data_IF_599520843498
#
_entry.id   IF_599520843498
#
_cell.length_a   1.000
_cell.length_b   1.000
_cell.length_c   1.000
_cell.angle_alpha   90.00
_cell.angle_beta   90.00
_cell.angle_gamma   90.00
#
_symmetry.space_group_name_H-M   'P 1'
#
loop_
_entity.id
_entity.type
_entity.pdbx_description
1 polymer ?
#
# COMPACT_ATOMS: atom_id res chain seq x y z
N UNK A 1 -10.38 -8.83 -2.53
CA UNK A 1 -9.57 -7.85 -1.59
C UNK A 1 -9.64 -7.99 0.14
N UNK A 2 -8.87 -8.20 0.44
CA UNK A 2 -9.28 -8.89 1.81
C UNK A 2 -9.04 -7.23 3.09
N UNK A 3 -10.36 -7.71 4.11
CA UNK A 3 -10.32 -7.06 4.60
C UNK A 3 -8.87 -6.67 6.21
N UNK A 4 -7.48 -5.69 5.73
CA UNK A 4 -6.44 -5.99 6.42
C UNK A 4 -7.05 -4.88 7.43
N UNK A 5 -6.93 -5.17 8.72
CA UNK A 5 -6.27 -4.51 9.64
C UNK A 5 -7.71 -3.54 10.45
N UNK A 6 -8.84 -4.59 10.59
CA UNK A 6 -9.78 -4.37 11.53
C UNK A 6 -9.49 -5.27 12.94
N UNK A 7 -8.54 -5.36 13.03
CA UNK A 7 -7.95 -6.55 14.73
C UNK A 7 -9.06 -6.23 15.58
N UNK A 8 -9.86 -5.19 15.60
CA UNK A 8 -10.62 -4.15 16.76
C UNK A 8 -11.92 -4.59 16.53
N UNK A 9 -12.60 -5.02 15.88
CA UNK A 9 -13.72 -5.29 15.80
C UNK A 9 -14.75 -6.56 15.67
N UNK A 10 -13.61 -7.78 15.73
CA UNK A 10 -13.90 -8.72 15.63
C UNK A 10 -14.57 -8.78 17.22
N UNK A 11 -15.48 -9.10 18.19
CA UNK A 11 -15.81 -9.86 18.84
C UNK A 11 -16.69 -11.09 18.56
N UNK A 12 -15.49 -12.20 18.59
CA UNK A 12 -16.23 -13.70 19.46
C UNK A 12 -14.69 -14.68 19.29
N UNK A 13 -14.09 -14.92 20.27
CA UNK A 13 -12.71 -15.30 21.21
C UNK A 13 -12.30 -16.13 19.87
N UNK A 14 -12.72 -17.54 19.51
CA UNK A 14 -12.35 -18.62 18.78
C UNK A 14 -12.22 -18.42 17.65
N UNK A 15 -13.31 -17.98 16.89
CA UNK A 15 -13.69 -18.10 15.22
C UNK A 15 -13.01 -16.63 14.98
N UNK A 16 -12.19 -15.84 16.13
CA UNK A 16 -11.10 -14.99 15.49
C UNK A 16 -9.85 -14.86 15.83
N UNK A 17 -9.35 -16.54 15.90
CA UNK A 17 -7.98 -16.41 16.61
C UNK A 17 -7.30 -17.17 15.06
N UNK A 18 -8.12 -17.84 14.26
CA UNK A 18 -7.78 -18.78 13.27
C UNK A 18 -7.57 -17.31 12.47
N UNK A 19 -8.52 -16.58 12.23
CA UNK A 19 -8.36 -15.47 11.14
C UNK A 19 -7.22 -14.60 11.22
N UNK A 20 -7.48 -14.06 12.67
CA UNK A 20 -5.79 -13.44 13.14
C UNK A 20 -4.37 -13.81 12.46
N UNK A 21 -4.81 -15.19 13.18
CA UNK A 21 -2.90 -15.81 12.24
C UNK A 21 -3.25 -16.17 10.49
N UNK A 22 -4.52 -16.14 9.93
CA UNK A 22 -4.01 -15.98 8.48
C UNK A 22 -3.86 -15.38 8.02
N UNK A 23 -3.89 -13.88 8.64
CA UNK A 23 -3.89 -12.46 8.26
C UNK A 23 -2.73 -12.58 8.71
N UNK A 24 -2.01 -13.29 10.12
CA UNK A 24 0.06 -12.69 10.06
C UNK A 24 0.25 -13.16 9.31
N UNK A 25 0.46 -14.50 8.91
CA UNK A 25 0.84 -15.53 7.67
C UNK A 25 0.81 -14.72 6.29
N UNK A 26 -0.17 -14.38 6.14
CA UNK A 26 -0.50 -13.50 4.55
C UNK A 26 0.62 -12.06 4.72
N UNK A 27 0.47 -11.48 5.79
CA UNK A 27 1.62 -10.19 5.99
C UNK A 27 2.83 -10.86 5.57
N UNK A 28 3.42 -12.03 5.84
CA UNK A 28 4.63 -12.85 6.05
C UNK A 28 4.93 -13.58 5.00
N UNK A 29 4.04 -13.90 4.11
CA UNK A 29 3.96 -14.94 2.75
C UNK A 29 2.91 -14.88 1.82
N UNK A 30 2.13 -13.80 1.87
CA UNK A 30 1.32 -13.56 0.99
C UNK A 30 0.36 -14.75 0.22
N UNK A 31 1.04 -15.23 -0.81
CA UNK A 31 0.37 -16.32 -1.79
C UNK A 31 0.23 -17.50 -1.19
N UNK A 32 1.31 -17.72 -0.43
CA UNK A 32 1.70 -19.32 -0.05
C UNK A 32 1.65 -19.49 2.01
N UNK A 33 0.89 -18.60 1.43
CA UNK A 33 0.37 -18.07 3.01
C UNK A 33 -0.44 -19.40 4.24
N UNK A 34 -1.41 -20.19 3.52
CA UNK A 34 -1.96 -21.20 3.81
C UNK A 34 -1.28 -22.17 3.89
N UNK A 35 0.51 -22.98 3.48
CA UNK A 35 1.19 -23.92 3.27
C UNK A 35 1.95 -23.44 4.52
N UNK A 36 2.77 -22.41 4.35
CA UNK A 36 3.79 -21.58 5.18
C UNK A 36 2.97 -21.88 7.11
N UNK A 37 1.50 -21.72 7.23
CA UNK A 37 0.90 -21.54 7.87
C UNK A 37 0.90 -23.12 8.68
N UNK A 38 0.78 -24.26 7.90
CA UNK A 38 0.82 -25.77 8.37
C UNK A 38 2.22 -25.98 8.75
N UNK A 39 3.27 -25.33 7.71
CA UNK A 39 4.60 -25.54 8.00
C UNK A 39 5.32 -24.99 9.28
N UNK A 40 4.68 -23.86 9.72
CA UNK A 40 4.98 -23.79 11.27
C UNK A 40 4.54 -24.10 12.11
N UNK A 41 3.39 -24.61 12.22
CA UNK A 41 2.31 -25.14 13.09
C UNK A 41 3.32 -26.48 13.07
N UNK A 42 3.59 -27.34 12.33
CA UNK A 42 4.27 -28.47 12.51
C UNK A 42 5.72 -28.29 13.12
N UNK A 43 6.56 -26.86 12.51
CA UNK A 43 7.71 -26.92 13.58
C UNK A 43 7.90 -26.32 14.74
N UNK A 44 7.12 -25.69 15.67
CA UNK A 44 6.73 -24.64 16.29
C UNK A 44 5.81 -25.44 17.53
N UNK A 45 4.99 -26.35 17.21
CA UNK A 45 3.78 -26.95 17.63
C UNK A 45 2.48 -25.96 17.74
N UNK A 46 2.02 -24.89 16.94
CA UNK A 46 1.38 -24.41 17.01
C UNK A 46 1.66 -23.20 16.90
N UNK A 47 0.21 -22.16 17.24
CA UNK A 47 0.45 -20.30 16.80
C UNK A 47 -0.51 -19.91 17.98
N UNK A 48 0.26 -20.30 18.93
CA UNK A 48 -0.61 -19.52 20.19
C UNK A 48 0.45 -18.97 21.18
N UNK A 49 0.38 -17.78 21.22
CA UNK A 49 1.43 -17.03 22.13
C UNK A 49 2.63 -17.48 22.12
N UNK A 50 2.50 -18.71 23.51
CA UNK A 50 3.56 -19.43 24.02
C UNK A 50 4.26 -19.83 22.89
N UNK A 51 4.27 -20.36 22.14
CA UNK A 51 4.99 -21.11 20.86
C UNK A 51 5.55 -19.45 20.08
N UNK A 52 4.94 -18.56 20.23
CA UNK A 52 5.74 -17.65 18.94
C UNK A 52 6.32 -16.88 19.58
N UNK A 53 6.73 -16.73 21.33
CA UNK A 53 7.67 -16.39 22.38
C UNK A 53 8.96 -17.34 22.02
N UNK A 54 8.78 -18.70 21.48
CA UNK A 54 9.79 -19.49 21.14
C UNK A 54 10.30 -19.10 19.92
N UNK A 55 9.61 -19.03 19.01
CA UNK A 55 9.87 -18.62 17.93
C UNK A 55 10.61 -17.74 17.91
N UNK A 56 10.70 -16.37 18.72
CA UNK A 56 11.22 -15.04 18.63
C UNK A 56 12.53 -15.43 19.41
N UNK A 57 13.00 -16.37 19.91
CA UNK A 57 14.16 -16.59 20.35
C UNK A 57 14.95 -17.41 19.58
N UNK A 58 14.24 -18.10 18.87
CA UNK A 58 14.82 -19.59 18.09
C UNK A 58 14.66 -19.83 16.77
N UNK A 59 14.09 -18.86 16.02
CA UNK A 59 13.05 -19.01 14.85
C UNK A 59 14.32 -18.59 13.94
N UNK A 60 13.76 -18.30 13.12
CA UNK A 60 14.49 -17.98 11.64
C UNK A 60 13.53 -17.08 11.29
N UNK A 61 14.28 -16.11 10.39
CA UNK A 61 14.09 -14.67 9.48
C UNK A 61 12.17 -14.51 9.57
N UNK A 62 11.77 -15.35 8.70
CA UNK A 62 10.05 -15.18 8.38
C UNK A 62 9.16 -15.67 9.34
N UNK A 63 9.37 -16.71 10.00
CA UNK A 63 8.51 -17.38 11.34
C UNK A 63 9.11 -16.25 12.68
N UNK A 64 9.94 -15.75 12.81
CA UNK A 64 10.67 -14.27 13.79
C UNK A 64 9.50 -13.40 13.61
N UNK A 65 9.21 -12.84 12.18
CA UNK A 65 8.09 -11.85 11.52
C UNK A 65 6.61 -12.54 11.81
N UNK A 66 6.42 -13.72 11.14
CA UNK A 66 4.87 -14.37 12.10
C UNK A 66 4.78 -14.58 13.29
N UNK A 67 5.53 -14.34 13.80
CA UNK A 67 5.43 -14.54 15.84
C UNK A 67 5.11 -13.08 16.06
N UNK A 68 6.08 -12.29 15.69
CA UNK A 68 5.50 -10.92 15.90
C UNK A 68 4.00 -10.34 15.46
N UNK A 69 3.78 -10.59 14.22
CA UNK A 69 2.37 -10.70 13.89
C UNK A 69 1.24 -11.04 14.89
N UNK A 70 1.49 -12.17 15.19
CA UNK A 70 0.30 -13.72 15.65
C UNK A 70 0.40 -12.67 17.78
N UNK A 71 1.38 -12.44 18.07
CA UNK A 71 1.95 -11.96 19.17
C UNK A 71 1.24 -10.16 19.64
N UNK A 72 1.36 -9.44 17.64
CA UNK A 72 0.35 -8.18 17.73
C UNK A 72 -1.01 -8.17 17.95
N UNK A 73 -1.36 -9.16 17.28
CA UNK A 73 -2.79 -9.69 17.10
C UNK A 73 -3.71 -10.52 18.36
N UNK A 74 -2.82 -10.64 19.59
CA UNK A 74 -3.17 -11.90 20.49
C UNK A 74 -3.46 -11.00 21.55
N UNK A 75 -4.14 -11.13 22.69
CA UNK A 75 -4.60 -10.32 24.10
C UNK A 75 -2.98 -10.33 25.07
N UNK A 76 -2.42 -10.74 24.74
CA UNK A 76 -1.37 -11.09 25.86
C UNK A 76 -1.11 -9.61 26.03
N UNK A 77 -0.93 -8.53 27.63
CA UNK A 77 -0.54 -7.68 27.94
C UNK A 77 0.83 -6.96 27.70
N UNK A 78 1.56 -7.79 27.07
CA UNK A 78 3.23 -7.24 26.98
C UNK A 78 2.91 -7.23 25.41
N UNK A 79 2.23 -7.67 24.76
CA UNK A 79 1.94 -7.71 23.31
C UNK A 79 3.06 -6.84 22.42
N UNK A 80 2.57 -5.07 23.18
CA UNK A 80 3.16 -3.87 22.61
C UNK A 80 4.10 -3.85 22.54
N UNK A 81 4.75 -4.07 23.82
CA UNK A 81 6.67 -3.87 24.71
C UNK A 81 7.11 -5.44 23.20
N UNK A 82 6.92 -6.41 23.12
CA UNK A 82 7.21 -7.65 22.46
C UNK A 82 7.86 -7.12 20.92
N UNK A 83 6.46 -6.62 20.57
CA UNK A 83 6.46 -6.39 19.62
C UNK A 83 7.56 -4.51 19.20
N UNK A 84 7.26 -3.89 19.79
CA UNK A 84 8.43 -2.71 19.85
C UNK A 84 9.46 -3.13 19.95
N UNK A 85 10.13 -4.01 20.68
CA UNK A 85 10.98 -4.97 20.46
C UNK A 85 12.03 -5.06 18.88
N UNK A 86 11.46 -5.72 18.32
CA UNK A 86 11.48 -5.47 16.98
C UNK A 86 11.61 -4.40 16.09
N UNK A 87 10.95 -3.23 16.58
CA UNK A 87 11.55 -1.90 15.61
C UNK A 87 13.13 -1.61 15.48
N UNK A 88 13.63 -2.33 16.89
CA UNK A 88 14.98 -2.00 16.46
C UNK A 88 15.90 -3.27 16.00
N UNK A 89 15.09 -4.58 15.46
CA UNK A 89 16.11 -5.84 14.91
C UNK A 89 16.73 -4.92 13.57
N UNK A 90 17.94 -5.44 13.83
CA UNK A 90 18.89 -5.72 12.40
C UNK A 90 17.91 -6.40 11.41
N UNK A 91 17.45 -7.17 11.36
CA UNK A 91 16.52 -7.13 10.14
C UNK A 91 16.05 -6.68 9.59
N UNK A 92 15.26 -6.13 8.77
CA UNK A 92 14.26 -4.97 8.23
C UNK A 92 13.30 -5.45 8.02
N UNK A 93 13.07 -6.69 7.59
CA UNK A 93 11.68 -7.57 7.41
C UNK A 93 11.29 -7.92 9.12
N UNK A 94 11.87 -7.84 9.79
CA UNK A 94 11.32 -7.59 11.36
C UNK A 94 11.17 -6.27 11.80
N UNK A 95 11.81 -5.34 11.41
CA UNK A 95 11.41 -4.15 11.53
C UNK A 95 10.25 -3.13 10.80
N UNK A 96 9.66 -3.75 9.92
CA UNK A 96 8.84 -3.65 8.95
C UNK A 96 7.41 -4.72 9.16
N UNK A 97 7.48 -5.55 10.00
CA UNK A 97 6.41 -6.41 10.62
C UNK A 97 6.25 -5.83 11.57
N UNK A 98 6.95 -5.49 12.53
CA UNK A 98 7.08 -4.86 14.25
C UNK A 98 6.13 -3.04 14.08
N UNK A 99 6.98 -2.06 12.82
CA UNK A 99 6.40 -1.28 12.42
C UNK A 99 4.58 -1.11 12.05
N UNK A 100 4.65 -2.11 11.06
CA UNK A 100 2.79 -2.45 10.76
C UNK A 100 2.28 -2.79 11.64
N UNK A 101 2.11 -3.66 12.55
CA UNK A 101 1.77 -4.20 14.26
C UNK A 101 1.61 -3.38 15.09
N UNK A 102 2.46 -2.26 15.06
CA UNK A 102 2.03 -0.87 15.98
C UNK A 102 2.07 -0.02 15.67
N UNK A 103 1.19 0.09 14.35
CA UNK A 103 0.44 1.37 13.67
C UNK A 103 -0.51 0.74 13.83
N UNK A 104 -0.70 -0.72 13.52
CA UNK A 104 -2.62 -0.90 13.70
C UNK A 104 -2.97 -1.39 15.13
N UNK A 105 -2.33 -1.81 16.18
CA UNK A 105 -2.42 -1.61 17.38
C UNK A 105 -2.55 0.27 18.14
N UNK A 106 -2.53 1.13 16.98
CA UNK A 106 -2.44 2.49 17.24
C UNK A 106 -1.64 3.36 17.93
N UNK A 107 -0.40 2.52 17.54
CA UNK A 107 0.93 2.94 18.50
C UNK A 107 1.51 4.65 18.34
N UNK A 108 1.47 5.14 18.37
CA UNK A 108 2.48 6.48 18.03
C UNK A 108 3.66 6.38 17.64
N UNK A 109 4.33 5.69 18.40
CA UNK A 109 5.84 5.34 18.44
C UNK A 109 6.48 4.56 16.62
N UNK A 110 5.26 4.35 16.01
CA UNK A 110 5.45 3.60 14.64
C UNK A 110 5.77 4.67 13.90
N UNK A 111 4.84 5.75 13.96
CA UNK A 111 5.05 7.22 13.15
C UNK A 111 6.17 7.13 12.10
N UNK A 112 7.33 7.92 12.88
CA UNK A 112 8.53 8.23 12.52
C UNK A 112 8.99 6.64 11.60
N UNK A 113 9.02 5.71 12.01
CA UNK A 113 9.34 4.37 11.28
C UNK A 113 8.77 4.21 9.71
N UNK A 114 6.95 4.43 10.02
CA UNK A 114 6.76 4.21 8.90
C UNK A 114 6.53 5.51 7.69
N UNK A 115 6.90 6.30 8.35
CA UNK A 115 6.99 7.79 7.24
C UNK A 115 8.78 7.30 6.57
N UNK A 116 9.61 6.66 7.14
CA UNK A 116 10.75 6.37 6.73
C UNK A 116 10.74 4.98 5.76
N UNK A 117 9.79 4.05 5.97
CA UNK A 117 9.41 3.04 4.87
C UNK A 117 8.91 3.01 4.08
N UNK A 118 8.24 4.61 3.95
CA UNK A 118 7.45 4.61 2.87
C UNK A 118 8.41 5.29 1.51
N UNK A 119 9.41 5.47 1.89
CA UNK A 119 10.71 5.72 0.51
C UNK A 119 12.05 4.56 0.79
N UNK A 120 12.11 3.87 1.89
CA UNK A 120 12.80 2.98 2.21
C UNK A 120 13.14 1.68 1.17
N UNK A 121 14.42 1.06 0.62
CA UNK A 121 13.77 0.16 -0.43
C UNK A 121 13.11 0.49 -1.64
N UNK A 122 13.29 2.20 -1.94
CA UNK A 122 12.67 2.73 -3.67
C UNK A 122 13.80 2.30 -4.41
N UNK A 123 13.83 1.42 -5.39
CA UNK A 123 15.08 1.50 -6.26
C UNK A 123 15.75 2.64 -6.93
N UNK A 124 16.75 3.10 -6.57
CA UNK A 124 17.75 4.10 -6.89
C UNK A 124 18.60 3.35 -8.44
N UNK A 125 18.63 4.90 -9.31
CA UNK A 125 18.99 4.80 -10.23
C UNK A 125 20.23 3.68 -10.53
N UNK A 126 20.95 3.91 -9.89
CA UNK A 126 22.19 3.30 -9.78
C UNK A 126 22.94 2.19 -8.94
N UNK A 127 21.83 1.46 -8.07
CA UNK A 127 22.06 0.84 -6.76
C UNK A 127 20.49 -0.69 -7.11
N UNK A 128 20.94 -1.34 -8.11
CA UNK A 128 20.25 -2.80 -8.40
C UNK A 128 20.19 -3.15 -7.00
N UNK A 129 19.08 -3.89 -6.62
CA UNK A 129 18.73 -4.55 -5.59
C UNK A 129 19.76 -5.94 -5.25
N UNK A 130 20.22 -6.20 -4.11
CA UNK A 130 21.23 -7.46 -4.07
C UNK A 130 20.81 -8.72 -4.04
N UNK A 131 19.90 -8.67 -3.57
CA UNK A 131 18.74 -9.75 -3.91
C UNK A 131 17.51 -10.00 -4.20
N UNK A 132 16.97 -10.70 -5.15
CA UNK A 132 15.69 -10.79 -5.75
C UNK A 132 14.46 -10.90 -4.85
N UNK A 133 14.78 -11.93 -3.93
CA UNK A 133 13.69 -12.58 -3.31
C UNK A 133 13.51 -11.63 -2.13
N UNK A 134 14.36 -10.81 -1.72
CA UNK A 134 14.11 -9.51 -0.63
C UNK A 134 13.35 -8.83 -1.13
N UNK A 135 13.90 -8.19 -2.59
CA UNK A 135 12.98 -6.94 -3.02
C UNK A 135 11.31 -7.38 -2.92
N UNK A 136 11.08 -8.26 -3.71
CA UNK A 136 9.43 -9.01 -3.79
C UNK A 136 8.76 -9.10 -2.32
N UNK A 137 9.71 -9.11 -0.92
CA UNK A 137 8.76 -8.87 0.00
C UNK A 137 9.08 -8.18 0.35
N UNK A 138 9.79 -6.79 0.44
CA UNK A 138 9.32 -5.58 0.33
C UNK A 138 8.36 -4.86 -0.42
N UNK A 139 8.35 -4.82 -1.86
CA UNK A 139 7.19 -4.36 -2.97
C UNK A 139 5.62 -4.42 -2.51
N UNK A 140 5.34 -6.15 -2.16
CA UNK A 140 4.34 -6.19 -1.59
C UNK A 140 3.70 -5.42 -0.79
N UNK A 141 4.45 -5.35 0.35
CA UNK A 141 4.35 -4.55 2.24
C UNK A 141 3.96 -3.78 1.58
N UNK A 142 5.23 -3.15 0.42
CA UNK A 142 4.85 -1.38 0.96
C UNK A 142 3.54 -0.94 0.24
N UNK A 143 2.66 -1.53 -0.55
CA UNK A 143 1.75 -1.37 -0.78
C UNK A 143 0.74 -1.24 0.74
N UNK A 144 0.82 -0.98 1.48
CA UNK A 144 0.34 -1.29 3.14
C UNK A 144 0.34 -0.17 3.47
N UNK A 145 1.48 0.82 3.43
CA UNK A 145 1.83 1.63 3.84
C UNK A 145 1.35 3.18 4.18
N UNK A 146 0.74 3.37 2.72
CA UNK A 146 -0.01 4.70 2.58
C UNK A 146 -1.01 4.02 3.35
N UNK A 147 -2.15 3.06 3.63
CA UNK A 147 -2.92 3.26 4.44
C UNK A 147 -2.73 3.00 5.90
N UNK A 148 -1.61 2.44 6.02
CA UNK A 148 -1.11 2.06 7.34
C UNK A 148 -1.02 3.42 7.98
N UNK A 149 -0.21 4.70 7.63
CA UNK A 149 -0.04 5.63 7.57
C UNK A 149 -1.43 6.85 7.99
N UNK A 150 -2.61 6.29 6.83
CA UNK A 150 -3.76 7.14 6.66
C UNK A 150 -4.28 7.41 8.63
N UNK A 151 -4.48 6.70 9.59
CA UNK A 151 -5.24 7.00 10.48
C UNK A 151 -4.41 8.26 11.19
N UNK A 152 -3.01 8.35 10.89
CA UNK A 152 -2.19 9.97 11.39
C UNK A 152 -2.53 10.86 10.66
N UNK A 153 -3.11 11.84 11.41
CA UNK A 153 -3.21 13.29 10.75
C UNK A 153 -2.70 13.89 10.57
N UNK A 154 -1.83 14.04 11.20
CA UNK A 154 -0.11 15.30 11.31
C UNK A 154 0.40 15.49 10.05
N UNK A 155 1.21 16.11 10.13
CA UNK A 155 1.64 17.46 8.75
C UNK A 155 2.71 16.41 8.64
N UNK A 156 3.69 15.72 9.43
CA UNK A 156 5.00 15.00 9.07
C UNK A 156 4.12 13.90 8.19
N UNK A 157 3.45 13.41 8.64
CA UNK A 157 3.05 11.88 7.54
C UNK A 157 2.54 12.47 6.01
N UNK A 158 1.51 13.77 6.09
CA UNK A 158 1.65 14.27 4.46
C UNK A 158 2.67 14.40 3.87
N UNK A 159 3.86 14.81 4.34
CA UNK A 159 5.17 15.46 4.20
C UNK A 159 5.83 13.73 3.35
N UNK A 160 5.70 13.31 3.97
CA UNK A 160 6.00 11.79 4.17
C UNK A 160 5.39 11.23 3.08
N UNK A 161 4.31 11.05 2.33
CA UNK A 161 3.48 10.56 1.21
C UNK A 161 3.89 11.36 0.13
N UNK A 162 4.13 12.72 0.40
CA UNK A 162 4.19 13.46 -0.67
C UNK A 162 5.41 13.09 -1.42
N UNK A 163 6.08 13.13 -0.40
CA UNK A 163 8.29 12.46 -0.47
C UNK A 163 8.22 11.54 -1.11
N UNK A 164 7.64 10.20 -0.43
CA UNK A 164 7.39 9.14 -1.43
C UNK A 164 6.74 8.95 -2.50
N UNK A 165 5.73 10.05 -2.95
CA UNK A 165 5.13 10.38 -4.63
C UNK A 165 5.52 10.43 -5.36
N UNK A 166 6.70 11.72 -4.96
CA UNK A 166 7.24 12.18 -5.98
C UNK A 166 8.83 11.34 -6.43
N UNK A 167 9.27 10.32 -5.18
CA UNK A 167 10.44 9.64 -5.70
C UNK A 167 9.88 8.35 -6.46
N UNK A 168 8.66 7.94 -6.24
CA UNK A 168 8.20 6.33 -6.71
C UNK A 168 8.11 7.02 -8.33
N UNK A 169 7.06 8.23 -8.63
CA UNK A 169 7.03 8.93 -9.87
C UNK A 169 8.71 9.22 -10.03
N UNK A 170 9.93 9.76 -9.57
CA UNK A 170 11.30 9.52 -10.41
C UNK A 170 11.77 8.52 -10.47
N UNK A 171 11.21 7.10 -9.82
CA UNK A 171 11.51 5.85 -10.45
C UNK A 171 11.11 5.17 -10.62
N UNK A 172 9.60 5.59 -11.37
CA UNK A 172 9.19 5.20 -12.85
C UNK A 172 9.77 5.83 -14.18
N UNK A 173 9.67 7.32 -14.21
CA UNK A 173 10.43 7.99 -15.50
C UNK A 173 11.75 7.94 -15.57
N UNK A 174 12.16 7.10 -14.60
CA UNK A 174 14.09 7.02 -14.99
C UNK A 174 14.93 5.48 -14.83
N UNK A 175 13.75 4.81 -14.54
CA UNK A 175 13.91 3.30 -14.22
C UNK A 175 12.92 2.42 -15.43
N UNK A 176 14.17 1.56 -16.59
CA UNK A 176 13.47 1.11 -17.51
C UNK A 176 13.31 -0.44 -16.63
N UNK A 177 11.92 -0.78 -16.23
CA UNK A 177 11.94 -1.69 -15.52
C UNK A 177 11.35 -2.51 -16.35
N UNK A 178 12.21 -3.48 -16.96
CA UNK A 178 11.83 -5.13 -17.66
C UNK A 178 10.48 -6.19 -16.60
N UNK A 179 10.54 -5.93 -15.51
CA UNK A 179 9.29 -6.31 -14.78
C UNK A 179 8.52 -5.91 -13.58
N UNK A 180 7.62 -5.91 -13.59
CA UNK A 180 6.21 -5.21 -13.17
C UNK A 180 6.09 -4.69 -11.47
N UNK A 181 7.00 -3.98 -11.51
CA UNK A 181 8.25 -3.47 -10.03
C UNK A 181 7.16 -2.20 -9.62
N UNK A 182 6.44 -2.25 -8.88
CA UNK A 182 5.72 -1.01 -7.73
C UNK A 182 4.51 -0.23 -8.60
N UNK A 183 4.27 -0.89 -9.41
CA UNK A 183 2.92 0.33 -10.61
C UNK A 183 1.87 0.22 -9.86
N UNK A 184 1.77 -0.42 -8.34
CA UNK A 184 0.64 -0.49 -7.45
C UNK A 184 0.80 0.65 -6.76
N UNK A 185 2.37 1.28 -6.69
CA UNK A 185 2.65 2.06 -5.31
C UNK A 185 2.35 3.50 -5.28
N UNK A 186 2.31 3.94 -6.65
CA UNK A 186 1.83 5.49 -6.99
C UNK A 186 0.36 5.52 -6.44
N UNK A 187 0.17 4.83 -6.96
CA UNK A 187 -2.23 5.00 -7.01
C UNK A 187 -2.39 4.56 -5.25
N UNK A 188 -1.71 4.26 -4.45
CA UNK A 188 -2.12 3.95 -3.00
C UNK A 188 -1.33 5.57 -2.77
N UNK A 189 -0.45 5.63 -3.31
CA UNK A 189 0.25 7.33 -2.53
C UNK A 189 -0.58 8.73 -3.04
N UNK A 190 -1.05 8.27 -4.20
CA UNK A 190 -2.07 9.65 -5.12
C UNK A 190 -3.15 9.43 -4.17
N UNK A 191 -3.97 8.23 -3.85
CA UNK A 191 -5.02 7.94 -3.01
C UNK A 191 -5.05 8.73 -1.49
N UNK A 192 -4.26 8.42 -1.45
CA UNK A 192 -4.05 9.23 0.40
C UNK A 192 -3.62 10.03 0.48
N UNK A 193 -2.81 10.51 -0.50
CA UNK A 193 -2.79 12.70 -0.34
C UNK A 193 -4.09 13.02 -0.76
N UNK A 194 -4.82 12.86 -1.62
CA UNK A 194 -6.20 13.30 -1.97
C UNK A 194 -7.11 12.92 -0.82
N UNK A 195 -6.98 12.08 -0.01
CA UNK A 195 -7.67 11.79 1.24
C UNK A 195 -7.68 12.83 2.19
N UNK A 196 -6.56 13.53 2.26
CA UNK A 196 -5.88 14.30 3.26
C UNK A 196 -6.52 15.61 2.58
N UNK A 197 -6.73 15.59 1.02
CA UNK A 197 -6.91 17.07 0.30
C UNK A 197 -5.92 17.57 0.01
N UNK A 198 -4.55 17.05 -0.14
CA UNK A 198 -3.08 17.50 -0.29
C UNK A 198 -3.34 16.97 -2.13
N UNK A 199 -3.35 18.12 -3.08
CA UNK A 199 -3.32 17.36 -4.61
C UNK A 199 -2.05 18.46 -4.79
N UNK A 200 -1.02 18.61 -3.79
CA UNK A 200 0.46 19.80 -4.50
C UNK A 200 0.96 18.63 -4.89
N UNK A 201 1.15 17.45 -4.91
CA UNK A 201 1.68 16.56 -5.46
C UNK A 201 1.48 16.26 -7.00
N UNK A 202 0.82 16.78 -7.65
CA UNK A 202 0.93 17.34 -8.99
C UNK A 202 0.95 18.53 -9.88
N UNK A 203 1.23 19.21 -9.27
CA UNK A 203 1.44 20.77 -9.51
C UNK A 203 3.07 20.94 -10.04
N UNK A 204 3.40 20.82 -11.08
CA UNK A 204 4.82 21.03 -11.37
C UNK A 204 5.64 20.00 -11.77
N UNK A 205 5.46 18.93 -11.66
CA UNK A 205 5.17 17.37 -12.30
C UNK A 205 5.19 17.71 -13.75
N UNK A 206 6.46 17.04 -14.63
CA UNK A 206 6.51 16.25 -15.97
C UNK A 206 5.91 15.08 -16.06
N UNK A 207 5.29 15.12 -16.21
CA UNK A 207 4.27 13.78 -16.85
C UNK A 207 3.92 13.56 -18.16
N UNK A 208 3.45 12.48 -18.17
CA UNK A 208 2.88 11.91 -19.36
C UNK A 208 1.22 12.21 -19.01
N UNK A 209 0.38 12.87 -20.30
CA UNK A 209 -1.06 13.38 -19.80
C UNK A 209 -1.73 12.22 -19.10
N UNK A 210 -1.82 11.17 -19.48
CA UNK A 210 -2.52 9.90 -18.99
C UNK A 210 -1.67 9.73 -17.55
N UNK A 211 -0.64 9.57 -17.05
CA UNK A 211 -0.15 9.85 -15.48
C UNK A 211 -1.03 10.58 -14.69
N UNK A 212 -0.84 11.78 -15.56
CA UNK A 212 -1.43 12.74 -14.60
C UNK A 212 -2.80 12.91 -14.23
N UNK A 213 -3.87 12.14 -15.38
CA UNK A 213 -5.22 11.84 -15.44
C UNK A 213 -5.33 11.15 -14.22
N UNK A 214 -4.69 9.83 -14.27
CA UNK A 214 -4.50 8.70 -13.21
C UNK A 214 -4.45 9.23 -11.86
N UNK A 215 -3.54 10.03 -11.40
CA UNK A 215 -3.45 10.51 -10.10
C UNK A 215 -3.81 11.22 -9.96
N UNK A 216 -4.70 12.21 -10.21
CA UNK A 216 -5.66 12.93 -9.84
C UNK A 216 -6.81 12.58 -9.90
N UNK A 217 -7.47 11.70 -10.72
CA UNK A 217 -8.33 10.78 -10.41
C UNK A 217 -8.18 10.21 -8.83
N UNK A 218 -7.41 9.90 -8.35
CA UNK A 218 -7.26 9.02 -7.78
C UNK A 218 -6.85 9.96 -6.26
N UNK A 219 -6.71 10.83 -6.45
CA UNK A 219 -6.25 11.98 -5.05
C UNK A 219 -8.00 12.63 -4.72
N UNK A 220 -8.36 12.46 -6.23
CA UNK A 220 -9.89 12.87 -6.16
C UNK A 220 -10.99 11.99 -5.60
N UNK A 221 -10.87 10.89 -5.77
CA UNK A 221 -11.63 9.74 -5.01
C UNK A 221 -10.96 8.87 -3.63
N UNK A 222 -10.06 9.28 -3.21
CA UNK A 222 -9.41 9.97 -1.76
C UNK A 222 -9.89 11.08 -1.18
N UNK A 223 -10.11 11.78 -1.67
CA UNK A 223 -11.10 13.34 -1.51
C UNK A 223 -12.24 12.90 -1.30
N UNK A 224 -12.57 12.53 -1.68
CA UNK A 224 -14.33 12.26 -1.83
C UNK A 224 -14.49 11.12 -0.53
N UNK A 225 -14.21 9.90 -0.57
CA UNK A 225 -13.84 9.17 0.47
C UNK A 225 -13.76 9.91 1.91
N UNK A 226 -12.76 10.68 2.04
CA UNK A 226 -12.23 11.51 3.23
C UNK A 226 -14.15 12.50 3.30
N UNK A 227 -14.85 12.68 2.41
CA UNK A 227 -15.99 13.66 2.29
C UNK A 227 -16.71 13.09 3.34
N UNK A 228 -17.08 11.54 2.50
CA UNK A 228 -18.66 11.12 2.25
C UNK A 228 -18.83 9.78 3.95
N UNK A 229 -17.46 9.35 3.97
CA UNK A 229 -17.73 8.34 4.65
C UNK A 229 -16.30 8.23 5.89
N UNK A 230 -15.59 9.12 6.75
CA UNK A 230 -14.95 8.93 7.97
C UNK A 230 -15.16 7.77 8.58
N UNK A 231 -15.99 6.74 8.53
CA UNK A 231 -16.49 5.62 9.47
C UNK A 231 -16.65 4.64 8.91
N UNK A 232 -17.32 4.20 8.08
CA UNK A 232 -17.46 2.70 7.52
C UNK A 232 -16.46 2.08 6.81
N UNK A 233 -14.76 2.56 6.79
CA UNK A 233 -14.61 2.92 6.02
C UNK A 233 -13.53 1.29 6.17
N UNK A 234 -14.00 0.47 6.89
CA UNK A 234 -12.91 -1.15 7.20
C UNK A 234 -13.41 -1.78 5.74
N UNK A 235 -14.34 -1.63 5.36
CA UNK A 235 -14.95 -2.62 4.57
C UNK A 235 -14.94 -3.13 3.22
N UNK A 236 -14.30 -1.60 2.37
CA UNK A 236 -13.85 -1.53 1.08
C UNK A 236 -12.33 -2.04 0.90
N UNK A 237 -11.80 -1.44 1.57
CA UNK A 237 -10.23 -2.06 1.38
C UNK A 237 -9.47 -1.75 -0.01
N UNK A 238 -9.66 -1.72 -0.75
CA UNK A 238 -9.25 -1.38 -1.93
C UNK A 238 -9.63 -0.29 -2.70
N UNK A 239 -8.57 0.51 -2.73
CA UNK A 239 -8.12 0.93 -4.29
C UNK A 239 -8.74 0.40 -4.79
N UNK A 240 -9.96 0.31 -5.36
CA UNK A 240 -11.11 -0.36 -6.53
C UNK A 240 -10.92 0.09 -7.58
N UNK A 241 -10.65 -0.19 -8.68
CA UNK A 241 -10.20 0.86 -10.14
C UNK A 241 -11.70 1.24 -10.41
N UNK A 242 -12.44 0.22 -9.87
CA UNK A 242 -14.08 0.02 -10.70
C UNK A 242 -15.18 1.38 -9.94
N UNK A 243 -14.62 1.84 -8.85
CA UNK A 243 -14.82 3.13 -8.43
C UNK A 243 -14.32 4.33 -8.83
N UNK A 244 -13.43 4.50 -9.48
CA UNK A 244 -12.70 5.88 -10.05
C UNK A 244 -13.52 6.08 -11.32
N UNK A 245 -14.20 4.74 -12.04
CA UNK A 245 -14.92 5.40 -13.69
C UNK A 245 -16.43 4.94 -12.86
N UNK A 246 -16.34 4.58 -11.84
CA UNK A 246 -17.96 4.66 -11.46
C UNK A 246 -19.15 5.91 -11.89
N UNK A 247 -19.71 5.29 -13.27
CA UNK A 247 -20.60 6.92 -13.40
C UNK A 247 -20.93 7.35 -12.70
N UNK A 248 -21.99 7.07 -11.50
CA UNK A 248 -23.11 7.64 -10.24
C UNK A 248 -21.80 8.57 -9.59
N UNK A 249 -20.33 8.38 -9.27
CA UNK A 249 -19.47 9.20 -8.75
C UNK A 249 -19.00 10.48 -9.82
N UNK A 250 -19.14 10.11 -10.82
CA UNK A 250 -18.69 11.31 -11.94
C UNK A 250 -18.69 12.60 -11.47
N UNK A 251 -20.12 13.51 -11.49
CA UNK A 251 -20.22 14.68 -10.94
C UNK A 251 -19.56 14.92 -8.90
N UNK A 252 -19.04 14.53 -8.50
CA UNK A 252 -18.27 14.31 -7.15
C UNK A 252 -17.08 14.90 -7.73
N UNK A 253 -16.19 13.55 -8.34
CA UNK A 253 -14.78 13.44 -8.62
C UNK A 253 -14.48 14.79 -9.47
N UNK A 254 -15.52 15.14 -10.51
CA UNK A 254 -15.17 16.13 -11.62
C UNK A 254 -15.07 17.50 -10.39
N UNK A 255 -16.34 17.67 -9.60
CA UNK A 255 -16.53 18.70 -8.59
C UNK A 255 -14.90 19.08 -7.80
N UNK A 256 -14.55 17.93 -7.26
CA UNK A 256 -13.14 17.76 -6.44
C UNK A 256 -12.22 18.52 -7.41
N UNK A 257 -12.10 17.74 -8.23
CA UNK A 257 -10.55 18.22 -9.37
C UNK A 257 -11.28 19.64 -9.46
N UNK A 258 -12.24 20.33 -9.81
CA UNK A 258 -12.57 21.72 -10.52
C UNK A 258 -12.18 22.69 -9.00
N UNK A 259 -12.66 22.03 -7.90
CA UNK A 259 -12.33 23.10 -6.48
C UNK A 259 -11.33 23.29 -6.11
N UNK A 260 -10.18 21.86 -6.72
CA UNK A 260 -9.02 21.60 -5.79
C UNK A 260 -7.85 21.94 -6.83
N UNK A 261 -7.90 21.65 -8.07
CA UNK A 261 -6.90 21.94 -8.85
C UNK A 261 -7.07 23.42 -9.76
N UNK A 262 -8.25 23.98 -9.87
CA UNK A 262 -8.74 25.07 -10.21
C UNK A 262 -8.93 24.72 -11.83
N UNK A 263 -8.73 23.36 -12.35
CA UNK A 263 -9.38 22.83 -13.85
C UNK A 263 -10.78 23.00 -14.59
N UNK A 264 -10.77 23.55 -15.47
CA UNK A 264 -12.15 23.40 -15.90
C UNK A 264 -12.76 22.41 -16.32
N UNK A 265 -14.16 22.03 -16.06
CA UNK A 265 -15.11 21.23 -16.26
C UNK A 265 -14.95 19.99 -17.07
N UNK A 266 -14.17 20.73 -18.55
CA UNK A 266 -14.26 20.02 -19.79
C UNK A 266 -12.61 18.93 -19.15
N UNK A 267 -11.81 19.77 -19.06
CA UNK A 267 -10.58 18.99 -18.44
C UNK A 267 -10.99 17.91 -17.08
N UNK A 268 -11.77 18.14 -16.32
CA UNK A 268 -12.40 17.13 -14.87
C UNK A 268 -12.71 16.31 -15.81
N UNK A 269 -13.61 16.18 -16.49
CA UNK A 269 -14.31 15.21 -17.19
C UNK A 269 -13.48 14.67 -18.18
N UNK A 270 -12.78 14.81 -18.96
CA UNK A 270 -11.81 14.32 -19.60
C UNK A 270 -10.52 13.38 -18.84
N UNK A 271 -10.40 13.36 -17.67
CA UNK A 271 -10.18 13.00 -16.60
C UNK A 271 -10.61 11.74 -15.92
N UNK A 272 -12.11 12.08 -16.69
CA UNK A 272 -13.00 10.67 -15.70
C UNK A 272 -13.16 9.67 -17.02
N UNK A 273 -13.28 10.42 -18.22
CA UNK A 273 -13.91 10.08 -19.46
C UNK A 273 -12.74 8.51 -19.83
N UNK A 274 -11.04 9.50 -19.44
CA UNK A 274 -9.92 8.73 -19.92
C UNK A 274 -9.01 7.65 -18.64
N UNK A 275 -10.47 7.59 -17.54
CA UNK A 275 -9.38 6.73 -16.37
C UNK A 275 -8.91 5.72 -16.58
N UNK A 276 -10.10 4.70 -16.80
CA UNK A 276 -10.10 3.49 -17.20
C UNK A 276 -8.81 3.38 -18.55
N UNK A 277 -9.06 3.56 -19.60
CA UNK A 277 -7.94 3.76 -20.39
C UNK A 277 -6.41 3.96 -19.88
N UNK A 278 -6.16 4.87 -18.97
CA UNK A 278 -5.15 5.64 -18.34
C UNK A 278 -4.81 4.02 -17.63
N UNK A 279 -5.45 3.57 -16.90
CA UNK A 279 -5.21 2.29 -16.18
C UNK A 279 -4.76 0.97 -16.73
N UNK A 280 -5.46 0.77 -17.90
CA UNK A 280 -4.98 -0.77 -18.98
C UNK A 280 -3.75 -0.17 -19.77
N UNK A 281 -3.74 1.18 -20.25
CA UNK A 281 -2.33 1.20 -20.72
C UNK A 281 -1.27 1.52 -19.92
N UNK A 282 -1.06 1.64 -18.44
CA UNK A 282 -0.06 0.82 -17.31
C UNK A 282 0.21 0.06 -17.48
N UNK A 283 -1.15 -1.03 -17.41
CA UNK A 283 -0.88 -2.66 -17.38
C UNK A 283 0.52 -2.70 -18.94
N UNK A 284 -0.46 -2.28 -19.68
CA UNK A 284 0.18 -2.92 -21.28
C UNK A 284 1.10 -2.48 -21.27
N UNK A 285 1.77 -1.16 -20.70
CA UNK A 285 3.36 -0.66 -20.81
C UNK A 285 3.85 -1.57 -19.69
N UNK A 286 3.91 -1.68 -18.60
CA UNK A 286 4.64 -2.52 -17.89
C UNK A 286 4.54 -4.04 -18.25
N UNK A 287 4.19 -5.04 -19.23
CA UNK A 287 4.06 -6.07 -20.19
C UNK A 287 5.32 -5.93 -21.06
N UNK A 288 4.99 -4.85 -21.72
CA UNK A 288 5.57 -4.63 -23.22
C UNK A 288 7.00 -4.01 -23.35
N UNK A 289 7.34 -3.16 -21.97
CA UNK A 289 8.27 -2.16 -21.64
C UNK A 289 8.36 -1.11 -22.92
N UNK A 290 9.25 -0.18 -22.86
CA UNK A 290 9.55 0.69 -23.63
C UNK A 290 9.89 0.74 -24.75
N UNK A 291 10.07 -0.56 -25.49
CA UNK A 291 9.96 -0.83 -26.86
C UNK A 291 9.17 0.20 -28.09
N UNK A 292 9.91 0.75 -29.16
CA UNK A 292 9.54 1.86 -29.20
C UNK A 292 7.86 1.68 -30.80
N UNK A 293 7.30 0.87 -30.23
CA UNK A 293 6.01 0.32 -30.66
C UNK A 293 4.74 1.40 -30.29
N UNK A 294 5.29 2.00 -28.98
CA UNK A 294 4.39 2.99 -28.76
C UNK A 294 3.43 3.77 -29.37
N UNK A 295 3.68 3.64 -30.77
CA UNK A 295 2.75 4.74 -31.46
C UNK A 295 1.71 4.00 -32.55
N UNK A 296 1.95 2.52 -32.68
CA UNK A 296 1.11 1.63 -33.55
C UNK A 296 -0.11 0.84 -32.54
N UNK A 297 -0.02 0.62 -31.44
CA UNK A 297 -1.12 0.10 -30.80
C UNK A 297 -2.26 1.10 -30.00
N UNK A 298 -1.78 2.28 -29.43
CA UNK A 298 -2.62 3.11 -28.76
C UNK A 298 -3.55 3.89 -29.99
N UNK A 299 -2.93 3.94 -31.19
CA UNK A 299 -3.37 4.73 -32.39
C UNK A 299 -4.16 3.28 -32.94
N UNK A 300 -4.36 1.84 -32.65
CA UNK A 300 -5.73 1.30 -33.29
C UNK A 300 -6.53 0.93 -32.20
N UNK A 301 -6.79 1.52 -30.93
CA UNK A 301 -7.21 1.26 -29.85
C UNK A 301 -8.43 2.35 -29.81
N UNK A 302 -7.95 3.48 -29.74
CA UNK A 302 -8.67 5.06 -30.40
C UNK A 302 -9.05 5.02 -32.00
N UNK A 303 -8.88 4.39 -32.45
CA UNK A 303 -9.74 4.37 -33.58
C UNK A 303 -10.93 3.56 -34.18
N UNK A 304 -11.61 2.86 -33.08
CA UNK A 304 -12.71 2.08 -33.19
C UNK A 304 -13.78 2.68 -32.07
#
# INVERSE_FOLDING_TARGET
MFHWLNWQDTVGATKNEARLNEQAFWLVHMEEYASEMERFQQRWGGCQPESCLNVLQTGDRLDRCVALCIIAASSLPEARQIVASGMRSSSPQERWCSTLCLSEMGDEEAIPDLCSMLTEFLPQPCNPWPQKELQWWFEDRRLLLPRAVRRWQCSNVTQALFAAFQRQVNVEVNTFFNENYCLFYEDYLAYELGFRGDFSGVIGVTWSLAHLRRAVMLMALGCYDALCDPGQWDRTGSYDDDRAYNQALRPHLCQIIHTRLGWSEAAANDCFDHAYEDFLAREYEAQTGPTGQRKQIVTQWLAG
#
